data_IF_737517277653
#
_entry.id   IF_737517277653
#
_cell.length_a   1.000
_cell.length_b   1.000
_cell.length_c   1.000
_cell.angle_alpha   90.00
_cell.angle_beta   90.00
_cell.angle_gamma   90.00
#
_symmetry.space_group_name_H-M   'P 1'
#
loop_
_entity.id
_entity.type
_entity.pdbx_description
1 polymer ?
#
# COMPACT_ATOMS: atom_id res chain seq x y z
N UNK A 1 42.61 14.18 -26.93
CA UNK A 1 42.21 15.70 -27.25
C UNK A 1 41.32 16.41 -26.06
N UNK A 2 41.40 17.27 -26.08
CA UNK A 2 39.97 18.08 -25.45
C UNK A 2 39.20 17.78 -25.65
N UNK A 3 38.97 17.38 -27.50
CA UNK A 3 37.52 16.94 -28.00
C UNK A 3 37.40 15.46 -27.86
N UNK A 4 38.00 14.58 -27.53
CA UNK A 4 37.69 13.28 -26.97
C UNK A 4 36.65 13.32 -25.32
N UNK A 5 37.38 14.62 -24.63
CA UNK A 5 37.26 14.37 -23.47
C UNK A 5 35.88 15.15 -23.11
N UNK A 6 35.38 16.32 -24.15
CA UNK A 6 33.99 16.74 -24.27
C UNK A 6 33.21 15.77 -24.28
N UNK A 7 33.80 14.84 -25.49
CA UNK A 7 32.74 13.82 -26.34
C UNK A 7 32.37 12.86 -25.14
N UNK A 8 32.97 12.56 -24.02
CA UNK A 8 32.59 11.19 -23.34
C UNK A 8 32.11 12.02 -22.29
N UNK A 9 31.83 13.10 -21.77
CA UNK A 9 31.03 14.05 -20.93
C UNK A 9 29.52 14.00 -21.55
N UNK A 10 29.53 14.49 -22.90
CA UNK A 10 28.26 14.58 -23.58
C UNK A 10 27.56 13.48 -23.77
N UNK A 11 28.04 12.20 -23.93
CA UNK A 11 27.24 10.61 -23.61
C UNK A 11 27.13 9.73 -22.28
N UNK A 12 28.36 10.17 -21.12
CA UNK A 12 27.73 10.20 -19.79
C UNK A 12 26.96 10.62 -19.30
N UNK A 13 26.76 11.95 -19.97
CA UNK A 13 25.21 12.65 -19.63
C UNK A 13 24.00 12.00 -19.84
N UNK A 14 24.22 11.80 -21.46
CA UNK A 14 23.13 11.25 -21.64
C UNK A 14 22.48 9.62 -21.45
N UNK A 15 23.10 9.27 -20.96
CA UNK A 15 23.97 7.59 -20.39
C UNK A 15 22.97 7.96 -19.07
N UNK A 16 23.57 8.63 -18.02
CA UNK A 16 22.60 8.57 -16.82
C UNK A 16 21.63 9.55 -16.83
N UNK A 17 20.94 10.36 -17.87
CA UNK A 17 19.54 10.69 -17.94
C UNK A 17 18.52 9.41 -18.42
N UNK A 18 18.98 8.92 -19.38
CA UNK A 18 18.79 7.27 -19.60
C UNK A 18 18.26 6.33 -18.29
N UNK A 19 19.69 6.30 -17.70
CA UNK A 19 19.22 5.42 -16.69
C UNK A 19 17.96 5.88 -15.44
N UNK A 20 18.24 7.12 -15.42
CA UNK A 20 16.92 7.94 -14.73
C UNK A 20 15.74 7.84 -15.35
N UNK A 21 15.41 8.11 -16.53
CA UNK A 21 14.03 7.67 -17.36
C UNK A 21 13.95 5.97 -17.08
N UNK A 22 14.86 5.12 -17.42
CA UNK A 22 14.57 3.85 -16.72
C UNK A 22 13.85 3.54 -15.42
N UNK A 23 14.65 3.97 -14.24
CA UNK A 23 14.16 4.34 -13.08
C UNK A 23 12.81 4.45 -12.63
N UNK A 24 12.60 5.52 -13.41
CA UNK A 24 11.41 6.39 -13.12
C UNK A 24 10.38 5.51 -13.88
N UNK A 25 10.69 4.86 -14.76
CA UNK A 25 9.69 3.89 -15.50
C UNK A 25 9.27 2.73 -15.04
N UNK A 26 10.33 2.03 -14.26
CA UNK A 26 10.19 1.01 -13.29
C UNK A 26 9.63 1.51 -11.90
N UNK A 27 9.23 2.93 -11.31
CA UNK A 27 8.12 3.02 -9.97
C UNK A 27 6.44 3.16 -10.13
N UNK A 28 6.31 3.27 -12.14
CA UNK A 28 5.56 3.31 -12.50
C UNK A 28 4.54 2.00 -12.00
N UNK A 29 3.12 2.23 -11.75
CA UNK A 29 2.25 1.06 -11.15
C UNK A 29 1.86 0.16 -12.08
N UNK A 30 2.78 0.05 -13.51
CA UNK A 30 2.63 -0.95 -14.52
C UNK A 30 3.58 -2.05 -14.57
N UNK A 31 2.89 -3.16 -15.46
CA UNK A 31 3.87 -4.10 -15.23
C UNK A 31 5.53 -4.07 -16.36
N UNK A 32 6.61 -4.39 -15.88
CA UNK A 32 7.64 -4.36 -16.69
C UNK A 32 7.36 -4.32 -17.85
N UNK A 33 6.95 -5.32 -18.50
CA UNK A 33 7.46 -5.57 -20.19
C UNK A 33 6.11 -4.20 -20.84
N UNK A 34 5.34 -3.52 -19.95
CA UNK A 34 4.85 -2.02 -20.60
C UNK A 34 6.01 -1.55 -20.43
N UNK A 35 6.10 -1.03 -19.35
CA UNK A 35 7.41 0.21 -19.03
C UNK A 35 8.18 0.04 -19.98
N UNK A 36 8.82 -1.01 -20.05
CA UNK A 36 10.03 -1.08 -20.75
C UNK A 36 10.12 -0.35 -22.56
N UNK A 37 8.78 -0.59 -22.70
CA UNK A 37 8.46 0.04 -23.79
C UNK A 37 8.23 1.75 -24.00
N UNK A 38 8.26 1.96 -22.65
CA UNK A 38 7.63 3.66 -23.05
C UNK A 38 8.85 4.23 -23.49
N UNK A 39 8.60 5.34 -24.67
CA UNK A 39 9.40 6.52 -24.77
C UNK A 39 9.57 7.46 -23.18
N UNK A 40 10.60 7.91 -23.42
CA UNK A 40 10.37 9.15 -22.51
C UNK A 40 9.51 10.12 -22.20
N UNK A 41 8.90 10.81 -23.31
CA UNK A 41 7.56 11.39 -23.13
C UNK A 41 6.54 10.94 -22.40
N UNK A 42 6.07 9.56 -22.84
CA UNK A 42 5.40 8.74 -22.41
C UNK A 42 5.28 8.96 -21.05
N UNK A 43 6.41 7.77 -20.57
CA UNK A 43 6.78 8.28 -18.81
C UNK A 43 6.70 9.40 -18.36
N UNK A 44 6.78 11.02 -19.22
CA UNK A 44 6.51 12.06 -18.71
C UNK A 44 5.22 12.12 -17.89
N UNK A 45 4.54 11.73 -19.13
CA UNK A 45 2.87 12.06 -19.21
C UNK A 45 2.22 11.15 -18.01
N UNK A 46 2.69 10.39 -18.44
CA UNK A 46 2.30 8.69 -17.37
C UNK A 46 2.49 9.05 -16.02
N UNK A 47 3.45 9.25 -15.30
CA UNK A 47 4.40 9.53 -13.87
C UNK A 47 3.65 11.02 -13.57
N UNK A 48 3.08 12.08 -14.46
CA UNK A 48 2.69 13.13 -14.34
C UNK A 48 1.38 13.39 -13.63
N UNK A 49 0.59 12.12 -14.61
CA UNK A 49 -1.11 12.38 -14.62
C UNK A 49 -1.10 10.94 -12.93
N UNK A 50 -0.37 10.03 -12.85
CA UNK A 50 0.13 9.25 -11.63
C UNK A 50 -0.22 9.97 -10.35
N UNK A 51 0.62 11.16 -10.61
CA UNK A 51 0.93 11.99 -8.50
C UNK A 51 -0.45 12.39 -8.99
N UNK A 52 -0.95 13.62 -9.85
CA UNK A 52 -2.16 14.32 -9.53
C UNK A 52 -3.22 12.77 -9.65
N UNK A 53 -3.30 11.61 -9.81
CA UNK A 53 -4.81 10.87 -9.06
C UNK A 53 -4.18 10.96 -8.31
N UNK A 54 -3.21 10.37 -7.54
CA UNK A 54 -3.01 9.95 -5.87
C UNK A 54 -3.26 11.30 -5.14
N UNK A 55 -3.15 12.49 -5.68
CA UNK A 55 -3.51 14.02 -4.96
C UNK A 55 -4.87 13.52 -4.29
N UNK A 56 -6.29 13.20 -5.91
CA UNK A 56 -7.55 13.59 -5.88
C UNK A 56 -8.03 12.53 -5.39
N UNK A 57 -7.23 10.75 -5.40
CA UNK A 57 -7.66 10.20 -4.70
C UNK A 57 -6.56 9.32 -3.71
N UNK A 58 -6.56 9.64 -2.52
CA UNK A 58 -5.75 9.54 -1.61
C UNK A 58 -5.55 7.91 -1.08
N UNK A 59 -6.83 7.44 -0.98
CA UNK A 59 -7.21 5.99 -0.68
C UNK A 59 -6.75 5.18 -2.19
N UNK A 60 -6.39 5.46 -3.35
CA UNK A 60 -5.91 4.81 -4.03
C UNK A 60 -6.95 4.77 -5.18
N UNK A 61 -7.26 4.48 -6.22
CA UNK A 61 -7.74 4.18 -7.45
C UNK A 61 -8.41 2.56 -7.25
N UNK A 62 -8.16 2.31 -6.34
CA UNK A 62 -8.83 0.66 -5.86
C UNK A 62 -7.56 -0.56 -6.68
N UNK A 63 -7.26 -1.48 -6.38
CA UNK A 63 -6.95 -2.43 -6.55
C UNK A 63 -6.58 -2.77 -8.42
N UNK A 64 -7.22 -1.82 -8.93
CA UNK A 64 -6.89 -1.93 -10.49
C UNK A 64 -5.31 -1.07 -11.12
N UNK A 65 -5.01 -0.69 -10.25
CA UNK A 65 -3.73 0.39 -10.17
C UNK A 65 -2.89 0.37 -9.03
N UNK A 66 -3.55 -0.06 -7.97
CA UNK A 66 -2.39 -0.13 -7.18
C UNK A 66 -1.70 -1.80 -6.85
N UNK A 67 -1.12 -2.10 -7.69
CA UNK A 67 -0.46 -3.88 -6.97
C UNK A 67 0.28 -3.34 -5.79
N UNK A 68 -0.58 -4.04 -4.64
CA UNK A 68 -0.46 -3.57 -3.36
C UNK A 68 0.59 -5.03 -3.01
N UNK A 69 1.29 -4.48 -2.38
CA UNK A 69 2.35 -5.81 -1.93
C UNK A 69 1.49 -6.89 -1.19
N UNK A 70 1.21 -7.89 -0.98
CA UNK A 70 0.32 -8.84 -0.42
C UNK A 70 0.49 -8.57 1.12
N UNK A 71 1.22 -7.76 1.89
CA UNK A 71 1.12 -7.62 3.45
C UNK A 71 0.02 -6.50 4.31
N UNK A 72 -0.24 -5.42 3.28
CA UNK A 72 -0.25 -4.12 3.67
C UNK A 72 -1.83 -4.54 4.21
N UNK A 73 -2.18 -4.52 5.45
CA UNK A 73 -4.15 -4.70 5.58
C UNK A 73 -4.80 -3.99 5.50
N UNK A 74 -6.47 -4.10 5.04
CA UNK A 74 -7.15 -3.57 4.25
C UNK A 74 -7.34 -2.02 5.19
N UNK A 75 -6.87 -0.79 5.02
CA UNK A 75 -7.39 0.42 5.42
C UNK A 75 -8.71 0.41 5.75
N UNK A 76 -9.73 0.36 7.24
CA UNK A 76 -10.73 0.34 7.23
C UNK A 76 -11.21 1.71 7.08
N UNK A 77 -11.94 2.71 6.35
CA UNK A 77 -12.03 3.56 5.93
C UNK A 77 -13.21 4.43 6.91
N UNK A 78 -12.96 3.84 7.69
CA UNK A 78 -13.82 4.28 9.13
C UNK A 78 -12.90 5.36 10.22
N UNK A 79 -12.47 6.29 9.49
CA UNK A 79 -12.26 7.62 10.46
C UNK A 79 -13.50 9.11 10.05
N UNK A 80 -14.41 8.71 10.20
CA UNK A 80 -15.62 10.17 10.36
C UNK A 80 -15.77 9.90 12.00
N UNK A 81 -15.58 10.78 12.48
CA UNK A 81 -16.56 11.38 13.89
C UNK A 81 -15.42 10.81 14.89
N UNK A 82 -15.60 11.81 16.23
CA UNK A 82 -15.20 11.53 17.69
C UNK A 82 -14.34 12.51 17.95
N UNK A 83 -14.25 13.92 18.54
CA UNK A 83 -13.87 14.48 19.32
C UNK A 83 -14.19 14.29 20.28
N UNK A 84 -13.59 13.35 21.36
CA UNK A 84 -13.94 13.32 22.62
C UNK A 84 -12.43 13.26 23.59
N UNK A 85 -11.93 14.55 23.72
CA UNK A 85 -11.18 14.90 25.39
C UNK A 85 -11.34 13.45 26.47
N UNK A 86 -9.69 13.68 26.57
CA UNK A 86 -9.11 12.46 27.91
C UNK A 86 -10.18 13.10 29.47
N UNK A 87 -11.19 14.05 29.54
CA UNK A 87 -11.20 14.47 30.72
C UNK A 87 -12.57 14.07 31.49
N UNK A 88 -13.42 12.90 30.39
CA UNK A 88 -14.72 12.37 30.81
C UNK A 88 -14.89 11.31 31.11
N UNK A 89 -13.49 10.25 31.40
CA UNK A 89 -13.62 8.62 31.86
C UNK A 89 -13.96 8.48 33.63
N UNK A 90 -14.98 8.88 33.84
CA UNK A 90 -15.32 9.18 35.13
C UNK A 90 -17.03 8.71 35.57
N UNK A 91 -17.47 7.47 35.12
CA UNK A 91 -18.67 6.26 36.03
C UNK A 91 -18.75 5.09 35.16
N UNK A 92 -18.17 4.32 35.68
CA UNK A 92 -18.39 2.99 35.95
C UNK A 92 -20.40 2.33 35.70
N UNK A 93 -20.35 1.68 34.73
CA UNK A 93 -21.69 1.15 34.59
C UNK A 93 -21.03 -0.56 34.70
N UNK A 94 -20.85 -1.02 35.93
CA UNK A 94 -20.77 -2.57 35.59
C UNK A 94 -22.48 -3.61 34.50
N UNK A 95 -22.13 -4.65 33.84
CA UNK A 95 -22.87 -5.79 33.41
C UNK A 95 -23.21 -6.34 32.04
N UNK A 96 -23.09 -7.42 31.92
CA UNK A 96 -22.93 -7.83 30.79
C UNK A 96 -22.34 -8.96 29.75
N UNK A 97 -22.50 -10.24 30.14
CA UNK A 97 -21.44 -10.73 30.08
C UNK A 97 -21.07 -11.42 28.13
N UNK A 98 -20.01 -11.56 27.91
CA UNK A 98 -19.38 -12.26 26.11
C UNK A 98 -18.94 -13.39 26.41
N UNK A 99 -19.46 -14.46 25.89
CA UNK A 99 -19.31 -15.74 26.19
C UNK A 99 -17.51 -16.49 25.62
N UNK A 100 -17.18 -16.91 26.90
CA UNK A 100 -15.86 -17.74 26.81
C UNK A 100 -16.71 -19.41 27.18
N UNK A 101 -17.12 -20.28 26.18
CA UNK A 101 -17.41 -21.41 26.13
C UNK A 101 -16.04 -22.20 26.65
N UNK A 102 -16.21 -22.56 27.31
CA UNK A 102 -14.73 -23.76 28.14
C UNK A 102 -15.10 -24.70 27.44
N UNK A 103 -14.14 -25.21 26.59
CA UNK A 103 -13.87 -26.57 25.79
C UNK A 103 -13.41 -27.69 26.73
N UNK A 104 -14.11 -28.83 26.71
CA UNK A 104 -13.37 -30.05 27.60
C UNK A 104 -12.82 -30.89 26.47
N UNK A 105 -11.68 -31.91 26.30
CA UNK A 105 -11.15 -32.37 25.82
C UNK A 105 -11.67 -34.12 25.97
N UNK A 106 -11.99 -34.86 25.08
CA UNK A 106 -12.46 -36.00 26.04
C UNK A 106 -11.58 -37.07 24.54
N UNK A 107 -11.59 -38.27 25.56
CA UNK A 107 -10.69 -39.19 24.66
C UNK A 107 -11.41 -39.55 23.22
N UNK A 108 -12.71 -39.09 22.67
CA UNK A 108 -13.42 -38.93 21.10
C UNK A 108 -13.12 -37.82 20.67
N UNK A 109 -13.30 -36.68 21.28
CA UNK A 109 -13.31 -35.50 20.45
C UNK A 109 -13.21 -34.51 21.18
N UNK A 110 -13.30 -33.19 21.23
CA UNK A 110 -13.66 -32.05 21.75
C UNK A 110 -14.90 -31.01 21.62
N UNK A 111 -15.11 -31.15 22.67
CA UNK A 111 -16.92 -30.50 22.80
C UNK A 111 -17.06 -29.28 24.31
N UNK A 112 -18.36 -28.33 24.07
CA UNK A 112 -18.37 -27.30 25.20
C UNK A 112 -18.81 -28.53 26.28
N UNK A 113 -18.50 -27.86 27.54
CA UNK A 113 -18.60 -28.09 29.20
C UNK A 113 -20.46 -28.26 29.48
N UNK A 114 -21.57 -28.90 28.78
CA UNK A 114 -22.28 -29.30 29.01
C UNK A 114 -23.61 -29.99 27.87
N UNK A 115 -22.96 -30.99 27.42
CA UNK A 115 -23.21 -31.18 26.72
C UNK A 115 -23.56 -32.87 26.90
N UNK A 116 -24.33 -33.36 28.19
CA UNK A 116 -24.78 -34.12 28.61
C UNK A 116 -25.65 -34.19 29.58
N UNK A 117 -27.37 -33.74 29.14
CA UNK A 117 -28.33 -33.63 30.31
C UNK A 117 -29.39 -34.54 29.37
#
# INVERSE_FOLDING_TARGET
>A
TMKEKSKNAARSRREKENAEFLELAKLLPLPAAITSQLDKASIIRLTTSYLKMRHVFPDGLGDAWERHPPDQPPRDSHQGAGITSPADAGRLHLRGGSGRQDYVHFRDGVGPLGALS
#
